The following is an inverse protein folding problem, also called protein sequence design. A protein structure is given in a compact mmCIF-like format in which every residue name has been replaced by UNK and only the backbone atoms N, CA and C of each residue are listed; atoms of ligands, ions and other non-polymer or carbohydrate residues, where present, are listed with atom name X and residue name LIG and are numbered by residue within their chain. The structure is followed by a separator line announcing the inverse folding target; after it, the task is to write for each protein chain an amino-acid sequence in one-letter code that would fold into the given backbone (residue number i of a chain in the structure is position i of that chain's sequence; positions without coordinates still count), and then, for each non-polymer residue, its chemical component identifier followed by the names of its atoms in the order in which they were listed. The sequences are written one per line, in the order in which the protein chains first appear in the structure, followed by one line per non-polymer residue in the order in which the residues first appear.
data_IF_849518197548
#
_entry.id   IF_849518197548
#
_cell.length_a   1.000
_cell.length_b   1.000
_cell.length_c   1.000
_cell.angle_alpha   90.00
_cell.angle_beta   90.00
_cell.angle_gamma   90.00
#
_symmetry.space_group_name_H-M   'P 1'
#
loop_
_entity.id
_entity.type
_entity.pdbx_description
1 polymer ?
#
# COMPACT_ATOMS: atom_id res chain seq x y z
N UNK A 1 -26.69 58.31 -3.70
CA UNK A 1 -26.05 57.00 -3.80
C UNK A 1 -26.15 55.92 -4.08
N UNK A 2 -25.40 55.47 -5.01
CA UNK A 2 -26.13 53.89 -6.15
C UNK A 2 -25.20 53.20 -5.09
N UNK A 3 -25.73 51.69 -4.94
CA UNK A 3 -25.31 50.74 -4.53
C UNK A 3 -25.11 49.75 -6.19
N UNK A 4 -24.22 49.80 -6.48
CA UNK A 4 -24.08 49.09 -7.95
C UNK A 4 -23.25 47.39 -7.23
N UNK A 5 -24.74 46.91 -7.31
CA UNK A 5 -24.62 45.01 -6.91
C UNK A 5 -23.87 44.57 -8.25
N UNK A 6 -22.78 44.52 -8.80
CA UNK A 6 -22.21 43.69 -9.84
C UNK A 6 -22.97 42.56 -10.03
N UNK A 7 -23.23 41.53 -10.70
CA UNK A 7 -23.51 40.15 -11.37
C UNK A 7 -21.87 39.62 -11.26
N UNK A 8 -21.52 38.52 -9.74
CA UNK A 8 -21.04 37.80 -10.11
C UNK A 8 -20.94 36.88 -11.25
N UNK A 9 -19.32 36.74 -12.14
CA UNK A 9 -19.95 36.01 -13.50
C UNK A 9 -19.67 34.44 -13.39
N UNK A 10 -20.46 33.53 -13.80
CA UNK A 10 -20.94 32.25 -13.62
C UNK A 10 -19.49 31.49 -14.02
N UNK A 11 -18.72 32.21 -14.49
CA UNK A 11 -17.48 31.50 -15.11
C UNK A 11 -16.60 31.21 -13.74
N UNK A 12 -16.53 32.43 -12.98
CA UNK A 12 -15.71 32.35 -11.69
C UNK A 12 -15.74 31.21 -10.46
N UNK A 13 -17.55 31.09 -10.63
CA UNK A 13 -17.55 29.39 -9.58
C UNK A 13 -17.34 28.28 -10.25
N UNK A 14 -17.15 28.13 -11.50
CA UNK A 14 -17.04 27.55 -12.70
C UNK A 14 -15.27 26.33 -11.71
N UNK A 15 -14.53 27.95 -12.29
CA UNK A 15 -13.17 27.60 -11.70
C UNK A 15 -13.03 27.70 -10.67
N UNK A 16 -13.75 27.70 -9.60
CA UNK A 16 -13.26 27.46 -7.86
C UNK A 16 -13.90 26.57 -7.57
N UNK A 17 -14.83 25.83 -8.27
CA UNK A 17 -15.39 23.91 -7.65
C UNK A 17 -14.05 23.33 -8.48
N UNK A 18 -13.67 23.71 -9.50
CA UNK A 18 -12.76 22.82 -10.22
C UNK A 18 -11.14 22.33 -9.19
N UNK A 19 -10.86 23.39 -8.66
CA UNK A 19 -9.76 23.69 -7.47
C UNK A 19 -9.68 23.10 -6.31
N UNK A 20 -10.83 22.14 -5.98
CA UNK A 20 -11.17 21.22 -4.59
C UNK A 20 -11.61 19.95 -4.92
N UNK A 21 -11.77 19.60 -6.38
CA UNK A 21 -11.61 17.69 -6.40
C UNK A 21 -9.79 17.67 -6.13
N UNK A 22 -9.48 18.01 -5.23
CA UNK A 22 -8.38 17.08 -4.64
C UNK A 22 -8.85 15.72 -4.22
N UNK A 23 -9.06 15.14 -5.12
CA UNK A 23 -9.30 13.27 -4.85
C UNK A 23 -8.62 13.01 -3.59
N UNK A 24 -8.28 13.16 -2.31
CA UNK A 24 -7.60 12.74 -1.57
C UNK A 24 -7.88 11.10 -1.52
N UNK A 25 -7.52 10.38 -1.92
CA UNK A 25 -7.27 9.10 -2.10
C UNK A 25 -6.25 9.25 -0.79
N UNK A 26 -6.80 8.57 0.08
CA UNK A 26 -6.60 8.23 1.12
C UNK A 26 -5.41 7.72 1.05
N UNK A 27 -4.11 7.87 1.41
CA UNK A 27 -3.01 6.86 1.16
C UNK A 27 -2.71 5.97 1.98
N UNK A 28 -3.31 4.16 1.72
CA UNK A 28 -3.22 3.19 2.19
C UNK A 28 -1.69 3.05 2.47
N UNK A 29 -1.57 2.69 3.60
CA UNK A 29 -0.24 2.22 4.28
C UNK A 29 -0.25 0.79 4.90
N UNK A 30 -1.41 -0.16 5.36
CA UNK A 30 -1.30 -1.06 5.94
C UNK A 30 -2.01 -2.04 5.02
N UNK A 31 -1.49 -2.74 5.24
CA UNK A 31 -2.59 -4.35 4.42
C UNK A 31 -2.85 -5.14 5.82
N UNK A 32 -4.03 -5.61 6.15
CA UNK A 32 -4.65 -6.57 7.00
C UNK A 32 -4.82 -8.20 6.15
N UNK A 33 -4.62 -9.03 6.72
CA UNK A 33 -4.88 -10.59 6.67
C UNK A 33 -6.01 -10.22 5.37
N UNK A 34 -5.78 -11.14 4.33
CA UNK A 34 -7.18 -11.00 3.45
C UNK A 34 -6.95 -10.18 2.58
N UNK A 35 -6.51 -8.87 2.68
CA UNK A 35 -6.09 -7.81 1.33
C UNK A 35 -5.17 -8.32 0.89
N UNK A 36 -5.54 -7.49 -0.70
CA UNK A 36 -4.91 -7.90 -1.69
C UNK A 36 -4.10 -6.17 -1.95
N UNK A 37 -3.07 -6.33 -2.98
CA UNK A 37 -2.87 -4.99 -3.52
C UNK A 37 -2.62 -5.65 -5.33
N UNK A 38 -3.35 -4.97 -5.82
CA UNK A 38 -3.56 -5.89 -7.51
C UNK A 38 -2.18 -4.44 -8.06
N UNK A 39 -2.02 -5.22 -9.14
CA UNK A 39 -1.11 -4.85 -10.45
C UNK A 39 -1.35 -3.54 -10.56
N UNK A 40 -0.07 -2.55 -10.81
CA UNK A 40 0.15 -1.08 -10.94
C UNK A 40 -0.66 -0.58 -9.52
N UNK A 41 -1.15 -0.68 -8.36
CA UNK A 41 -1.52 -0.07 -7.32
C UNK A 41 -0.35 0.24 -6.26
N UNK A 42 -0.35 0.89 -5.38
CA UNK A 42 0.86 1.01 -4.48
C UNK A 42 -0.21 1.41 -3.07
N UNK A 43 0.59 0.86 -1.89
CA UNK A 43 0.65 1.42 -0.75
C UNK A 43 1.69 2.82 -0.56
N UNK A 44 1.64 3.96 -0.04
CA UNK A 44 2.26 4.98 -0.05
C UNK A 44 1.76 5.57 1.91
N UNK A 45 3.24 6.06 2.13
CA UNK A 45 3.52 6.68 3.31
C UNK A 45 4.66 7.62 3.37
N UNK A 46 3.74 8.81 3.33
CA UNK A 46 4.79 10.13 2.79
C UNK A 46 5.70 10.10 1.42
N UNK A 47 6.68 9.57 1.54
CA UNK A 47 8.07 9.72 0.60
C UNK A 47 8.29 8.18 0.04
N UNK A 48 7.81 7.38 0.68
CA UNK A 48 7.54 5.68 0.50
C UNK A 48 6.55 5.18 -0.24
N UNK A 49 7.07 4.68 -0.91
CA UNK A 49 5.90 3.61 -2.06
C UNK A 49 6.34 2.83 -1.82
N UNK A 50 5.22 1.30 -1.96
CA UNK A 50 5.04 -0.15 -2.47
C UNK A 50 4.55 -0.02 -3.43
N UNK A 51 4.53 -0.74 -4.59
CA UNK A 51 3.98 -0.53 -5.33
C UNK A 51 4.32 -2.48 -6.21
N UNK A 52 2.95 -2.79 -6.15
CA UNK A 52 3.07 -3.77 -6.81
C UNK A 52 3.03 -3.58 -8.35
N UNK A 53 4.17 -3.87 -9.18
CA UNK A 53 4.19 -3.26 -10.75
C UNK A 53 3.73 -4.11 -11.70
N UNK A 54 3.12 -4.08 -12.74
CA UNK A 54 2.53 -4.78 -13.71
C UNK A 54 3.28 -5.82 -14.27
N UNK A 55 5.07 -5.81 -14.47
CA UNK A 55 5.69 -7.11 -14.88
C UNK A 55 5.82 -7.99 -13.14
N UNK A 56 5.09 -7.80 -12.50
CA UNK A 56 4.92 -8.66 -11.24
C UNK A 56 5.97 -8.66 -10.19
N UNK A 57 7.18 -7.60 -10.22
CA UNK A 57 7.70 -7.23 -9.67
C UNK A 57 7.58 -6.48 -8.50
N UNK A 58 7.43 -6.78 -6.97
CA UNK A 58 7.39 -5.84 -5.97
C UNK A 58 8.33 -5.19 -5.82
N UNK A 59 7.75 -3.64 -5.56
CA UNK A 59 8.76 -2.52 -5.38
C UNK A 59 8.93 -1.61 -4.51
N UNK A 60 9.78 -1.22 -3.66
CA UNK A 60 9.84 0.46 -2.66
C UNK A 60 10.45 0.80 -3.45
N UNK A 61 9.85 1.99 -3.81
CA UNK A 61 10.82 3.29 -3.72
C UNK A 61 10.15 4.15 -2.58
N UNK A 62 11.79 4.76 -2.40
CA UNK A 62 11.43 6.14 -1.75
C UNK A 62 12.07 7.05 -2.29
N UNK A 63 11.83 8.58 -2.03
CA UNK A 63 11.85 9.69 -2.77
C UNK A 63 12.24 9.45 -4.65
N UNK A 64 11.13 8.36 -4.80
CA UNK A 64 11.21 7.96 -6.60
C UNK A 64 12.64 7.13 -6.86
N UNK A 65 13.25 6.61 -5.83
CA UNK A 65 13.90 5.82 -5.72
C UNK A 65 14.24 4.39 -5.69
N UNK A 66 14.28 3.13 -6.14
CA UNK A 66 14.07 2.31 -5.94
C UNK A 66 15.27 1.60 -4.89
N UNK A 67 14.51 1.39 -3.77
CA UNK A 67 15.42 0.57 -2.50
C UNK A 67 15.30 -0.58 -2.63
N UNK A 68 14.32 -1.32 -2.61
CA UNK A 68 14.27 -2.53 -2.72
C UNK A 68 13.38 -3.28 -3.33
N UNK A 69 13.11 -4.44 -4.01
CA UNK A 69 12.46 -5.52 -5.02
C UNK A 69 12.29 -6.84 -4.36
N UNK A 70 11.24 -7.13 -4.69
CA UNK A 70 10.76 -9.24 -4.85
C UNK A 70 12.05 -9.80 -5.51
N UNK A 71 12.74 -9.29 -6.31
CA UNK A 71 13.10 -9.73 -7.59
C UNK A 71 12.37 -10.75 -8.41
N UNK A 72 10.46 -10.37 -8.69
CA UNK A 72 9.67 -11.80 -8.87
C UNK A 72 8.97 -11.14 -10.24
N UNK A 73 9.94 -10.49 -11.04
CA UNK A 73 9.97 -10.14 -12.52
C UNK A 73 8.93 -11.37 -13.07
N UNK A 74 7.85 -11.17 -13.67
CA UNK A 74 7.25 -12.16 -14.59
C UNK A 74 6.71 -11.52 -15.62
N UNK A 75 7.24 -11.56 -16.94
CA UNK A 75 6.59 -10.74 -18.18
C UNK A 75 5.20 -11.57 -18.80
N UNK A 76 3.91 -11.00 -19.24
CA UNK A 76 3.27 -11.38 -19.50
C UNK A 76 2.11 -11.79 -18.53
N UNK A 77 2.30 -11.56 -17.62
CA UNK A 77 1.02 -12.12 -15.83
C UNK A 77 0.19 -10.78 -15.58
N UNK A 78 -0.63 -11.20 -14.77
CA UNK A 78 -0.85 -10.30 -13.94
C UNK A 78 -0.65 -10.70 -12.69
N UNK A 79 -0.21 -9.97 -11.43
CA UNK A 79 -0.11 -10.38 -10.38
C UNK A 79 -0.72 -9.71 -8.88
N UNK A 80 -0.79 -10.09 -7.70
CA UNK A 80 -1.56 -9.33 -7.18
C UNK A 80 -0.52 -9.82 -5.64
N UNK A 81 -0.22 -8.95 -4.99
CA UNK A 81 0.43 -8.94 -3.25
C UNK A 81 -0.63 -9.55 -2.65
N UNK A 82 -0.88 -10.20 -1.93
CA UNK A 82 -1.31 -10.96 -0.74
C UNK A 82 -0.67 -11.17 0.59
N UNK A 83 -1.51 -10.44 1.50
CA UNK A 83 -0.95 -11.00 3.39
C UNK A 83 -1.82 -12.11 3.28
N UNK A 84 -1.64 -13.43 3.52
CA UNK A 84 -2.02 -14.80 4.05
C UNK A 84 -2.55 -14.19 5.46
N UNK A 85 -3.19 -14.97 6.06
CA UNK A 85 -3.80 -15.25 7.32
C UNK A 85 -2.76 -15.98 8.33
N UNK A 86 -2.09 -16.20 7.74
CA UNK A 86 -0.73 -17.16 8.21
C UNK A 86 0.42 -15.77 8.35
N UNK A 87 0.35 -14.57 8.01
CA UNK A 87 1.57 -13.64 8.18
C UNK A 87 2.31 -13.50 7.12
N UNK A 88 2.04 -14.74 6.50
CA UNK A 88 3.16 -14.77 4.84
C UNK A 88 2.81 -13.75 3.97
N UNK A 89 3.58 -12.18 3.37
CA UNK A 89 3.10 -11.85 2.35
C UNK A 89 3.42 -12.66 0.65
N UNK A 90 2.53 -12.89 0.05
CA UNK A 90 2.92 -13.54 -1.02
C UNK A 90 2.47 -12.79 -2.80
N UNK A 91 3.41 -13.24 -3.52
CA UNK A 91 2.80 -12.58 -4.85
C UNK A 91 2.37 -13.75 -5.56
N UNK A 92 1.08 -13.40 -6.25
CA UNK A 92 0.62 -14.83 -6.53
C UNK A 92 -0.22 -13.89 -8.10
N UNK A 93 -0.15 -14.74 -8.98
CA UNK A 93 -1.25 -14.56 -10.47
C UNK A 93 -2.09 -14.61 -10.02
N UNK A 94 -3.24 -14.56 -11.21
CA UNK A 94 -4.41 -14.21 -11.79
C UNK A 94 -4.91 -15.36 -11.66
N UNK A 95 -4.15 -16.58 -12.19
CA UNK A 95 -4.28 -17.84 -12.43
C UNK A 95 -4.76 -18.79 -11.11
N UNK A 96 -4.26 -18.50 -9.85
CA UNK A 96 -4.58 -19.04 -8.91
C UNK A 96 -3.71 -18.74 -7.91
N UNK A 97 -4.28 -19.31 -6.93
CA UNK A 97 -2.69 -19.72 -5.19
C UNK A 97 -1.49 -20.64 -5.57
N UNK A 98 -2.03 -21.45 -6.43
CA UNK A 98 -0.76 -22.81 -6.93
C UNK A 98 0.38 -21.48 -7.60
N UNK A 99 0.10 -20.81 -8.37
CA UNK A 99 0.92 -19.86 -8.92
C UNK A 99 1.39 -18.79 -8.08
N UNK A 100 2.02 -19.10 -6.68
CA UNK A 100 2.31 -18.18 -5.50
C UNK A 100 4.09 -18.05 -6.66
N UNK A 101 4.80 -17.16 -7.04
CA UNK A 101 5.82 -16.40 -7.82
C UNK A 101 6.84 -16.01 -6.80
N UNK A 102 6.27 -15.77 -5.37
CA UNK A 102 7.38 -14.89 -4.70
C UNK A 102 6.74 -14.69 -3.27
N UNK A 103 6.80 -15.41 -1.74
CA UNK A 103 6.58 -15.05 -0.62
C UNK A 103 7.56 -14.61 0.39
N UNK A 104 7.00 -13.84 1.50
CA UNK A 104 7.77 -13.65 2.59
C UNK A 104 8.44 -15.29 3.50
N UNK A 105 9.73 -15.13 3.97
CA UNK A 105 10.09 -16.64 4.30
C UNK A 105 10.02 -16.58 5.59
N UNK A 106 9.38 -15.69 6.51
CA UNK A 106 8.31 -15.77 7.90
C UNK A 106 6.79 -16.02 7.69
N UNK A 107 6.50 -16.71 8.37
CA UNK A 107 5.08 -16.80 8.96
C UNK A 107 4.41 -16.29 10.16
N UNK A 108 3.46 -15.40 10.48
CA UNK A 108 3.51 -14.91 11.69
C UNK A 108 2.70 -15.72 12.65
N UNK A 109 1.69 -16.94 11.95
CA UNK A 109 1.61 -18.29 12.40
C UNK A 109 2.31 -19.26 12.64
N UNK A 110 3.65 -18.99 12.80
CA UNK A 110 5.13 -19.69 13.54
C UNK A 110 5.31 -19.60 14.85
N UNK A 111 4.85 -18.77 15.27
CA UNK A 111 4.54 -17.88 16.81
C UNK A 111 3.15 -18.15 17.03
N UNK A 112 2.48 -19.38 18.40
CA UNK A 112 1.22 -19.90 18.23
C UNK A 112 0.09 -18.77 19.43
N UNK A 113 0.42 -17.54 18.95
CA UNK A 113 -0.20 -16.90 19.62
C UNK A 113 -0.33 -15.56 19.14
N UNK A 114 -0.15 -15.60 17.63
CA UNK A 114 -0.48 -13.97 16.97
C UNK A 114 -2.27 -13.92 16.85
N UNK A 115 -2.41 -13.06 17.36
CA UNK A 115 -4.19 -12.81 16.81
C UNK A 115 -4.44 -11.59 16.13
N UNK A 116 -3.48 -10.43 15.82
CA UNK A 116 -3.47 -10.08 14.80
C UNK A 116 -2.06 -9.94 14.19
N UNK A 117 -2.50 -9.14 12.94
CA UNK A 117 -1.55 -9.05 11.43
C UNK A 117 -1.69 -7.96 10.71
N UNK A 118 -0.92 -7.30 10.54
CA UNK A 118 -0.69 -5.99 9.95
C UNK A 118 0.94 -6.33 9.44
N UNK A 119 0.71 -6.00 7.96
CA UNK A 119 1.45 -5.31 6.84
C UNK A 119 1.69 -3.91 6.90
N UNK A 120 2.88 -3.30 6.41
CA UNK A 120 2.90 -1.73 7.00
C UNK A 120 4.17 -1.26 6.19
N UNK A 121 3.98 -0.48 5.46
CA UNK A 121 4.82 0.79 4.69
C UNK A 121 5.16 1.80 5.67
N UNK A 122 6.99 1.68 6.17
CA UNK A 122 7.02 2.84 7.11
C UNK A 122 7.28 3.90 6.10
N UNK A 123 7.39 5.37 6.34
CA UNK A 123 7.72 6.73 6.16
C UNK A 123 9.22 6.72 5.51
N UNK A 124 9.83 5.41 6.21
CA UNK A 124 11.15 5.32 5.53
C UNK A 124 11.46 4.55 4.41
N UNK A 125 10.46 3.75 4.19
CA UNK A 125 11.24 2.54 2.93
C UNK A 125 11.20 1.55 3.65
N UNK A 126 11.12 1.43 4.76
CA UNK A 126 11.14 0.08 5.46
C UNK A 126 9.52 -0.95 5.39
N UNK A 127 9.27 -1.69 4.85
CA UNK A 127 8.35 -2.71 5.26
C UNK A 127 8.01 -3.75 5.85
N UNK A 128 7.12 -4.02 6.64
CA UNK A 128 6.98 -4.41 7.95
C UNK A 128 5.91 -5.58 8.32
N UNK A 129 6.33 -7.15 8.57
CA UNK A 129 5.27 -7.73 9.09
C UNK A 129 4.98 -7.44 10.49
N UNK A 130 4.05 -7.36 10.96
CA UNK A 130 3.86 -7.26 12.67
C UNK A 130 2.66 -8.25 13.15
N UNK A 131 3.22 -9.15 13.75
CA UNK A 131 2.51 -9.87 14.87
C UNK A 131 1.99 -9.29 15.84
N UNK A 132 0.56 -9.46 16.86
CA UNK A 132 0.21 -9.32 17.91
C UNK A 132 -0.02 -7.68 17.44
N UNK A 133 -0.28 -7.06 16.62
CA UNK A 133 -0.39 -5.73 16.11
C UNK A 133 -1.25 -5.16 16.69
N UNK A 134 -1.63 -3.98 17.27
CA UNK A 134 -2.34 -3.08 17.21
C UNK A 134 -2.05 -1.56 16.49
N UNK A 135 -3.19 -1.09 15.46
CA UNK A 135 -3.04 0.09 14.81
C UNK A 135 -3.17 1.06 16.20
N UNK A 136 -2.29 2.03 15.73
CA UNK A 136 -1.77 3.28 16.98
C UNK A 136 -1.68 4.26 16.02
N UNK A 137 -2.49 4.83 14.66
CA UNK A 137 -2.19 5.80 14.21
C UNK A 137 -2.32 5.79 12.69
N UNK A 138 -2.27 6.35 11.35
CA UNK A 138 -2.88 5.90 10.19
C UNK A 138 -1.95 5.10 9.52
N UNK A 139 -0.68 5.00 9.60
CA UNK A 139 0.48 4.31 9.31
C UNK A 139 1.41 3.83 10.43
N UNK A 140 0.82 3.87 11.40
CA UNK A 140 1.62 3.30 12.63
C UNK A 140 1.35 2.35 13.10
N UNK A 141 1.69 0.98 13.67
CA UNK A 141 1.28 0.28 14.39
C UNK A 141 2.17 -0.45 15.51
N UNK A 142 1.84 -0.84 16.92
CA UNK A 142 2.94 -1.35 17.55
C UNK A 142 2.63 -2.91 17.43
N UNK A 143 3.96 -3.70 17.78
CA UNK A 143 3.74 -5.00 17.32
C UNK A 143 4.89 -5.68 17.28
N UNK A 144 5.16 -7.10 17.01
CA UNK A 144 5.91 -7.72 17.06
C UNK A 144 6.80 -8.00 15.65
N UNK A 145 7.52 -7.44 15.12
CA UNK A 145 8.32 -7.24 13.72
C UNK A 145 8.31 -8.87 13.64
N UNK A 146 8.14 -9.24 12.61
CA UNK A 146 8.24 -11.21 12.12
C UNK A 146 8.87 -10.85 10.87
N UNK A 147 8.75 -10.00 9.90
CA UNK A 147 9.47 -10.21 8.91
C UNK A 147 9.47 -8.43 8.14
N UNK A 148 10.49 -8.16 7.85
CA UNK A 148 11.27 -6.64 7.36
C UNK A 148 12.10 -6.68 5.85
N UNK A 149 11.93 -5.76 5.35
CA UNK A 149 12.58 -5.43 3.77
C UNK A 149 14.01 -4.96 4.34
N UNK A 150 14.22 -4.53 5.54
CA UNK A 150 15.58 -4.04 5.53
C UNK A 150 16.28 -5.41 5.99
#
# INVERSE_FOLDING_TARGET
MEIMTSPIPKAAVIFLTLLLAFDSATARCIMTPGETLRSGHSLSSGNSRLTMEKNCDLVIYHNEIKIWSSQSAQNGKTCFLYLQHTGVLSIVTNDGASDEVWKSHRTATAHPNFYSINFVLERNGVATIFGNSRKIGHCRVNGIPVWSTA
#
